data_IF_241495702420
#
_entry.id   IF_241495702420
#
_cell.length_a   1.000
_cell.length_b   1.000
_cell.length_c   1.000
_cell.angle_alpha   90.00
_cell.angle_beta   90.00
_cell.angle_gamma   90.00
#
_symmetry.space_group_name_H-M   'P 1'
#
loop_
_entity.id
_entity.type
_entity.pdbx_description
1 polymer ?
#
# COMPACT_ATOMS: atom_id res chain seq x y z
N UNK A 1 -20.72 7.31 14.67
CA UNK A 1 -19.43 6.84 14.80
C UNK A 1 -19.00 5.24 14.53
N UNK A 2 -19.00 4.89 13.67
CA UNK A 2 -18.86 3.29 13.22
C UNK A 2 -17.40 3.03 13.85
N UNK A 3 -17.43 2.28 14.91
CA UNK A 3 -16.10 0.93 15.06
C UNK A 3 -16.21 -0.03 14.07
N UNK A 4 -15.18 0.09 12.85
CA UNK A 4 -15.32 -0.89 12.22
C UNK A 4 -14.45 -2.11 13.05
N UNK A 5 -14.82 -2.98 13.18
CA UNK A 5 -14.30 -4.65 14.27
C UNK A 5 -13.36 -5.04 13.06
N UNK A 6 -12.32 -4.73 13.74
CA UNK A 6 -10.99 -5.53 13.17
C UNK A 6 -11.67 -7.12 13.10
N UNK A 7 -12.34 -7.46 12.13
CA UNK A 7 -12.23 -9.20 12.19
C UNK A 7 -10.79 -9.65 11.99
N UNK A 8 -10.87 -10.67 13.05
CA UNK A 8 -9.64 -11.56 12.83
C UNK A 8 -9.95 -12.38 12.47
N UNK A 9 -9.15 -12.72 10.88
CA UNK A 9 -9.36 -14.05 10.05
C UNK A 9 -8.16 -14.84 10.86
N UNK A 10 -8.95 -16.08 12.01
CA UNK A 10 -9.14 -17.06 12.37
C UNK A 10 -8.60 -17.80 10.94
N UNK A 11 -7.47 -18.24 10.78
CA UNK A 11 -7.04 -19.57 10.06
C UNK A 11 -7.10 -20.66 10.61
N UNK A 12 -8.22 -21.67 10.34
CA UNK A 12 -8.25 -22.64 11.42
C UNK A 12 -6.91 -24.05 11.07
N UNK A 13 -6.42 -24.17 12.07
CA UNK A 13 -5.03 -25.12 11.85
C UNK A 13 -5.48 -26.73 11.20
N UNK A 14 -5.50 -26.27 10.05
CA UNK A 14 -5.66 -27.76 8.92
C UNK A 14 -6.63 -27.30 7.89
N UNK A 15 -6.80 -25.84 7.48
CA UNK A 15 -7.57 -24.99 6.63
C UNK A 15 -6.58 -25.03 5.12
N UNK A 16 -6.92 -25.98 4.10
CA UNK A 16 -6.31 -25.53 3.17
C UNK A 16 -6.26 -24.82 2.14
N UNK A 17 -6.95 -23.25 2.85
CA UNK A 17 -7.35 -21.76 2.29
C UNK A 17 -5.48 -21.58 2.03
N UNK A 18 -5.31 -21.30 0.86
CA UNK A 18 -4.00 -20.60 0.86
C UNK A 18 -3.98 -18.89 1.00
N UNK A 19 -3.85 -18.44 2.21
CA UNK A 19 -2.97 -16.69 1.71
C UNK A 19 -2.25 -16.43 1.45
N UNK A 20 -2.45 -15.33 0.93
CA UNK A 20 -1.58 -14.38 -0.25
C UNK A 20 -2.09 -13.44 0.05
N UNK A 21 -0.41 -12.53 0.50
CA UNK A 21 -0.33 -11.45 0.94
C UNK A 21 0.75 -10.48 -0.17
N UNK A 22 -0.25 -9.16 -0.79
CA UNK A 22 0.46 -8.09 -1.56
C UNK A 22 0.91 -6.81 -0.92
N UNK A 23 1.97 -6.86 -1.59
CA UNK A 23 2.80 -5.95 -0.75
C UNK A 23 3.12 -4.92 -2.02
N UNK A 24 3.71 -2.94 -1.42
CA UNK A 24 3.97 -1.88 -1.93
C UNK A 24 5.21 -1.47 -1.11
N UNK A 25 5.72 -1.02 -2.15
CA UNK A 25 7.00 -0.88 -1.58
C UNK A 25 7.72 0.42 -2.24
N UNK A 26 8.86 1.42 -1.57
CA UNK A 26 9.74 2.11 -2.12
C UNK A 26 11.05 1.78 -1.76
N UNK A 27 12.30 1.86 -2.51
CA UNK A 27 13.72 2.14 -2.56
C UNK A 27 13.84 3.58 -2.22
N UNK A 28 14.60 4.18 -1.12
CA UNK A 28 15.37 5.22 -0.82
C UNK A 28 15.36 5.57 0.44
N UNK A 29 16.24 6.24 0.25
CA UNK A 29 17.24 6.94 1.67
C UNK A 29 16.03 7.71 2.47
N UNK A 30 15.08 7.08 3.54
CA UNK A 30 14.31 7.87 4.57
C UNK A 30 15.63 8.92 4.68
N UNK A 31 15.94 9.22 5.11
CA UNK A 31 16.75 10.15 6.04
C UNK A 31 17.36 11.40 5.32
N UNK A 32 17.36 10.82 3.57
CA UNK A 32 17.58 12.22 3.00
C UNK A 32 16.19 13.12 1.93
N UNK A 33 15.28 12.04 2.98
CA UNK A 33 13.94 12.88 2.42
C UNK A 33 12.93 13.51 3.41
N UNK A 34 12.90 14.75 3.32
CA UNK A 34 11.54 15.32 4.43
C UNK A 34 10.46 15.40 4.88
N UNK A 35 10.25 14.57 3.83
CA UNK A 35 8.41 14.30 4.41
C UNK A 35 8.67 12.21 4.00
N UNK A 36 8.38 11.72 4.81
CA UNK A 36 8.37 10.18 5.11
C UNK A 36 6.75 10.02 4.47
N UNK A 37 5.84 10.98 4.59
CA UNK A 37 4.12 10.62 4.37
C UNK A 37 4.06 10.87 3.41
N UNK A 38 5.02 11.35 2.37
CA UNK A 38 4.74 11.28 0.82
C UNK A 38 5.53 9.96 0.17
N UNK A 39 6.63 9.37 1.00
CA UNK A 39 6.80 7.96 0.59
C UNK A 39 6.10 7.09 0.82
N UNK A 40 5.59 7.01 1.99
CA UNK A 40 4.29 6.22 2.56
C UNK A 40 3.04 6.27 1.53
N UNK A 41 3.11 7.30 0.78
CA UNK A 41 1.83 7.84 -0.05
C UNK A 41 2.04 6.68 -1.15
N UNK A 42 3.28 7.14 -1.64
CA UNK A 42 3.93 6.29 -2.85
C UNK A 42 3.92 4.71 -2.71
N UNK A 43 4.30 4.21 -1.74
CA UNK A 43 4.29 3.03 -0.89
C UNK A 43 2.54 2.18 -1.28
N UNK A 44 1.66 2.65 -0.52
CA UNK A 44 0.38 2.47 -0.53
C UNK A 44 0.01 2.17 -2.02
N UNK A 45 0.02 3.31 -3.20
CA UNK A 45 -0.09 3.40 -4.66
C UNK A 45 0.61 2.08 -4.84
N UNK A 46 2.01 1.87 -4.72
CA UNK A 46 2.12 0.71 -4.98
C UNK A 46 1.60 -1.07 -4.61
N UNK A 47 0.85 -0.77 -3.60
CA UNK A 47 0.24 -1.84 -3.04
C UNK A 47 -1.35 -2.19 -3.34
N UNK A 48 -1.48 -0.34 -4.07
CA UNK A 48 -3.04 0.03 -4.47
C UNK A 48 -2.90 -1.34 -6.27
N UNK A 49 -1.93 -1.05 -6.71
CA UNK A 49 -1.37 -1.43 -8.22
C UNK A 49 -1.25 -2.70 -8.03
N UNK A 50 -0.84 -3.22 -7.09
CA UNK A 50 -0.27 -5.07 -6.85
C UNK A 50 -2.03 -5.34 -6.01
N UNK A 51 -3.12 -5.07 -6.27
CA UNK A 51 -4.18 -5.19 -5.78
C UNK A 51 -4.97 -5.42 -6.71
N UNK A 52 -4.95 -4.56 -7.59
CA UNK A 52 -5.51 -4.55 -8.85
C UNK A 52 -5.08 -5.36 -10.14
N UNK A 53 -3.93 -5.79 -9.82
CA UNK A 53 -2.84 -6.37 -10.50
C UNK A 53 -3.27 -7.81 -10.96
N UNK A 54 -3.57 -8.35 -10.05
CA UNK A 54 -4.70 -9.91 -9.32
C UNK A 54 -3.81 -10.72 -8.44
N UNK A 55 -3.52 -9.49 -7.48
CA UNK A 55 -3.18 -10.12 -5.69
C UNK A 55 -2.10 -10.68 -5.94
N UNK A 56 -1.75 -11.06 -4.81
CA UNK A 56 0.10 -11.88 -4.30
C UNK A 56 0.47 -11.65 -5.45
N UNK A 57 1.12 -10.17 -5.27
CA UNK A 57 2.29 -9.50 -6.04
C UNK A 57 2.77 -8.32 -4.70
N UNK A 58 3.87 -8.15 -5.39
CA UNK A 58 4.82 -7.38 -4.61
C UNK A 58 5.25 -6.29 -5.67
N UNK A 59 4.81 -5.09 -5.92
CA UNK A 59 5.02 -3.91 -6.31
C UNK A 59 6.15 -3.10 -5.67
N UNK A 60 7.06 -2.51 -6.81
CA UNK A 60 8.16 -1.68 -5.55
C UNK A 60 8.99 -0.80 -6.61
N UNK A 61 9.26 0.21 -6.57
CA UNK A 61 9.99 1.47 -7.29
C UNK A 61 10.78 2.66 -6.26
N UNK A 62 12.20 2.97 -7.12
CA UNK A 62 12.60 3.85 -6.30
C UNK A 62 11.25 5.26 -5.87
N UNK A 63 12.07 5.82 -4.63
CA UNK A 63 11.19 7.01 -4.22
C UNK A 63 11.23 7.88 -5.34
N UNK A 64 10.47 8.80 -5.64
CA UNK A 64 10.55 9.99 -6.75
C UNK A 64 9.24 10.69 -6.04
N UNK A 65 9.89 12.30 -5.05
CA UNK A 65 9.03 13.00 -4.78
C UNK A 65 7.86 13.32 -5.55
N UNK A 66 8.19 13.93 -6.71
CA UNK A 66 6.94 14.23 -8.34
C UNK A 66 6.59 13.20 -8.30
N UNK A 67 6.46 12.00 -8.49
CA UNK A 67 5.84 10.70 -8.58
C UNK A 67 4.48 10.55 -6.91
N UNK A 68 5.32 10.88 -6.29
CA UNK A 68 4.52 11.02 -4.84
C UNK A 68 3.50 11.64 -4.68
N UNK A 69 4.09 12.98 -5.14
CA UNK A 69 2.77 13.94 -4.51
C UNK A 69 2.19 14.65 -6.07
N UNK A 70 2.14 13.75 -6.86
CA UNK A 70 1.28 13.40 -8.15
C UNK A 70 -0.13 12.18 -7.74
N UNK A 71 0.61 11.14 -6.74
CA UNK A 71 -0.11 10.03 -6.46
C UNK A 71 -1.07 10.73 -5.07
N UNK A 72 -0.69 11.91 -3.83
CA UNK A 72 -1.30 12.51 -3.25
C UNK A 72 -2.58 13.05 -3.85
N UNK A 73 -2.28 14.11 -4.92
CA UNK A 73 -3.44 14.58 -5.57
C UNK A 73 -4.34 13.86 -6.11
N UNK A 74 -3.95 12.93 -6.73
CA UNK A 74 -5.12 11.78 -7.56
C UNK A 74 -5.84 11.00 -6.40
N UNK A 75 -5.20 10.87 -4.96
CA UNK A 75 -5.84 9.92 -3.93
C UNK A 75 -6.76 11.20 -3.49
N UNK A 76 -6.75 12.44 -3.54
CA UNK A 76 -7.62 13.66 -2.80
C UNK A 76 -9.04 13.51 -3.90
N UNK A 77 -9.05 13.60 -4.89
CA UNK A 77 -10.34 13.70 -5.95
C UNK A 77 -10.74 12.18 -6.24
N UNK A 78 -10.21 10.95 -5.39
CA UNK A 78 -11.03 9.70 -5.19
C UNK A 78 -12.05 9.70 -4.48
N UNK A 79 -11.69 10.78 -3.20
CA UNK A 79 -12.61 11.02 -2.07
C UNK A 79 -13.31 12.12 -2.31
N UNK A 80 -14.09 12.54 -3.22
CA UNK A 80 -15.00 13.79 -3.39
C UNK A 80 -16.01 12.89 -3.80
#
# INVERSE_FOLDING_TARGET
MIKKHLEEILIEEGSADRVNFSGGYVCGNARLNDDLRLMMSQADANLYKAKNTGKNRYIGTDYSRLAAERTDRNTVDILK
#
